data_IF_608895305581
#
_entry.id   IF_608895305581
#
_cell.length_a   1.000
_cell.length_b   1.000
_cell.length_c   1.000
_cell.angle_alpha   90.00
_cell.angle_beta   90.00
_cell.angle_gamma   90.00
#
_symmetry.space_group_name_H-M   'P 1'
#
loop_
_entity.id
_entity.type
_entity.pdbx_description
1 polymer ?
#
# COMPACT_ATOMS: atom_id res chain seq x y z
N UNK A 1 23.09 -15.19 1.74
CA UNK A 1 22.36 -16.52 1.82
C UNK A 1 22.59 -17.55 1.24
N UNK A 2 23.21 -18.52 2.18
CA UNK A 2 23.89 -19.38 1.37
C UNK A 2 22.78 -20.40 0.66
N UNK A 3 23.31 -21.38 -0.25
CA UNK A 3 21.99 -22.37 -0.50
C UNK A 3 21.86 -23.21 0.52
N UNK A 4 22.91 -23.69 1.97
CA UNK A 4 22.16 -24.38 2.81
C UNK A 4 21.44 -23.46 3.66
N UNK A 5 21.69 -22.02 3.62
CA UNK A 5 20.13 -21.34 4.06
C UNK A 5 19.04 -21.38 3.84
N UNK A 6 19.19 -21.42 2.44
CA UNK A 6 18.05 -21.48 1.54
C UNK A 6 17.17 -22.96 1.69
N UNK A 7 18.09 -23.90 1.72
CA UNK A 7 17.17 -25.26 1.88
C UNK A 7 16.36 -25.37 3.84
N UNK A 8 16.85 -25.05 4.30
CA UNK A 8 16.65 -25.20 5.61
C UNK A 8 15.50 -24.09 5.72
N UNK A 9 15.52 -22.77 5.08
CA UNK A 9 14.68 -21.87 5.24
C UNK A 9 14.11 -20.71 4.03
N UNK A 10 13.49 -22.14 3.08
CA UNK A 10 13.16 -21.53 1.68
C UNK A 10 12.68 -20.27 1.65
N UNK A 11 11.68 -19.51 2.41
CA UNK A 11 11.12 -18.38 2.58
C UNK A 11 11.01 -17.58 3.81
N UNK A 12 12.45 -17.91 4.44
CA UNK A 12 12.56 -17.36 5.87
C UNK A 12 13.80 -16.01 5.12
N UNK A 13 14.39 -15.59 4.81
CA UNK A 13 15.21 -14.63 3.97
C UNK A 13 15.09 -15.07 2.31
N UNK A 14 15.31 -13.94 1.88
CA UNK A 14 15.75 -13.55 0.13
C UNK A 14 16.94 -13.30 -0.16
N UNK A 15 17.43 -13.74 -1.00
CA UNK A 15 19.29 -13.50 -1.44
C UNK A 15 19.33 -11.69 -1.86
N UNK A 16 20.32 -11.12 -1.27
CA UNK A 16 20.86 -10.09 -1.37
C UNK A 16 20.21 -9.39 -2.99
N UNK A 17 20.75 -9.94 -3.49
CA UNK A 17 20.70 -10.01 -5.63
C UNK A 17 19.46 -9.75 -5.58
N UNK A 18 18.55 -10.54 -5.19
CA UNK A 18 16.88 -10.74 -5.43
C UNK A 18 16.47 -9.49 -4.94
N UNK A 19 16.82 -9.19 -3.70
CA UNK A 19 16.29 -7.64 -2.97
C UNK A 19 16.54 -6.69 -3.65
N UNK A 20 17.42 -6.75 -4.02
CA UNK A 20 17.93 -5.35 -4.89
C UNK A 20 17.59 -5.66 -6.45
N UNK A 21 17.22 -6.43 -6.99
CA UNK A 21 16.41 -6.67 -8.26
C UNK A 21 15.31 -6.02 -8.82
N UNK A 22 15.28 -5.75 -9.68
CA UNK A 22 13.86 -4.89 -10.60
C UNK A 22 12.39 -5.31 -10.45
N UNK A 23 12.83 -6.42 -10.27
CA UNK A 23 11.62 -7.76 -10.10
C UNK A 23 11.24 -8.23 -8.75
N UNK A 24 12.02 -7.82 -7.52
CA UNK A 24 11.59 -8.11 -6.24
C UNK A 24 10.44 -7.67 -5.50
N UNK A 25 9.86 -8.53 -5.18
CA UNK A 25 8.60 -8.63 -4.44
C UNK A 25 8.82 -8.38 -3.15
N UNK A 26 9.31 -7.30 -3.20
CA UNK A 26 10.27 -6.95 -1.54
C UNK A 26 8.77 -5.35 -0.86
N UNK A 27 8.27 -5.42 -0.38
CA UNK A 27 8.17 -6.36 1.22
C UNK A 27 6.95 -7.54 -0.12
N UNK A 28 6.82 -8.71 0.28
CA UNK A 28 6.08 -9.39 -0.59
C UNK A 28 4.90 -9.07 0.16
N UNK A 29 3.66 -8.88 -0.82
CA UNK A 29 2.32 -8.09 -1.13
C UNK A 29 1.37 -9.13 0.18
N UNK A 30 0.80 -8.04 0.62
CA UNK A 30 -0.65 -9.03 1.39
C UNK A 30 -1.60 -8.10 0.99
N UNK A 31 -3.15 -8.74 1.41
CA UNK A 31 -4.06 -7.84 0.85
C UNK A 31 -4.19 -7.01 1.63
N UNK A 32 -4.55 -5.49 1.08
CA UNK A 32 -4.65 -4.48 1.68
C UNK A 32 -5.98 -3.35 0.98
N UNK A 33 -6.79 -2.85 1.30
CA UNK A 33 -7.28 -2.08 0.54
C UNK A 33 -7.08 -1.03 -0.06
N UNK A 34 -7.42 0.24 -0.61
CA UNK A 34 -6.79 1.18 -1.63
C UNK A 34 -6.74 2.09 -0.41
N UNK A 35 -7.14 2.51 0.30
CA UNK A 35 -7.40 3.53 1.56
C UNK A 35 -5.59 3.36 2.27
N UNK A 36 -5.46 1.85 2.86
CA UNK A 36 -4.10 1.31 3.89
C UNK A 36 -2.72 1.25 2.61
N UNK A 37 -3.45 1.40 1.39
CA UNK A 37 -2.19 1.49 -0.03
C UNK A 37 -1.77 2.92 0.37
N UNK A 38 -2.37 3.67 0.04
CA UNK A 38 -2.77 5.40 0.26
C UNK A 38 -1.84 6.00 1.23
N UNK A 39 -2.39 5.17 2.67
CA UNK A 39 -2.41 5.86 4.19
C UNK A 39 -0.36 5.56 4.51
N UNK A 40 -0.36 3.93 3.92
CA UNK A 40 1.00 4.01 3.71
C UNK A 40 2.04 4.50 3.14
N UNK A 41 1.14 5.14 1.56
CA UNK A 41 1.94 5.97 1.02
C UNK A 41 2.30 7.63 1.43
N UNK A 42 1.67 7.71 2.21
CA UNK A 42 1.94 9.10 3.17
C UNK A 42 2.88 8.81 4.13
N UNK A 43 2.61 7.78 4.58
CA UNK A 43 3.89 7.07 5.57
C UNK A 43 5.11 7.05 5.19
N UNK A 44 5.53 6.58 4.14
CA UNK A 44 7.25 6.50 3.46
C UNK A 44 6.96 7.96 2.28
N UNK A 45 6.29 8.79 1.78
CA UNK A 45 6.70 9.77 1.18
C UNK A 45 6.98 11.31 2.04
N UNK A 46 6.59 11.41 3.22
CA UNK A 46 5.82 12.33 4.19
C UNK A 46 6.05 12.33 5.68
N UNK A 47 6.29 11.75 6.10
CA UNK A 47 6.09 11.04 7.68
C UNK A 47 7.27 10.80 8.31
N UNK A 48 8.38 11.46 8.46
CA UNK A 48 9.55 10.61 8.83
C UNK A 48 9.70 9.96 10.15
N UNK A 49 9.88 8.67 9.88
CA UNK A 49 10.09 8.03 11.59
C UNK A 49 8.55 7.36 11.84
N UNK A 50 7.66 7.38 10.92
CA UNK A 50 6.15 6.56 11.28
C UNK A 50 6.82 5.20 10.34
N UNK A 51 6.01 4.59 10.71
CA UNK A 51 6.12 2.95 10.14
C UNK A 51 5.10 2.42 11.01
N UNK A 52 4.68 1.05 9.82
CA UNK A 52 3.08 0.72 9.88
C UNK A 52 2.90 0.12 11.31
N UNK A 53 4.32 -0.50 11.98
CA UNK A 53 3.92 -0.88 13.52
C UNK A 53 3.76 0.32 14.30
N UNK A 54 4.04 1.35 14.27
CA UNK A 54 3.68 2.50 15.04
C UNK A 54 2.02 2.74 15.01
N UNK A 55 1.52 2.95 13.96
CA UNK A 55 0.18 3.12 13.70
C UNK A 55 -0.60 2.78 14.76
N UNK A 56 -0.95 1.33 14.77
CA UNK A 56 -1.96 0.69 15.68
C UNK A 56 -1.81 1.43 17.25
N UNK A 57 -0.78 1.32 17.94
CA UNK A 57 -0.36 2.04 19.01
C UNK A 57 -0.77 3.73 19.51
N UNK A 58 -0.37 4.68 18.02
CA UNK A 58 -0.68 5.82 17.70
C UNK A 58 -2.38 6.34 17.91
N UNK A 59 -3.05 4.62 16.92
CA UNK A 59 -4.52 4.96 17.30
C UNK A 59 -5.35 4.80 18.60
N UNK A 60 -4.82 3.94 19.54
CA UNK A 60 -4.99 3.93 20.95
C UNK A 60 -4.37 5.08 21.82
N UNK A 61 -3.54 5.35 21.64
CA UNK A 61 -3.26 6.86 22.25
C UNK A 61 -3.94 8.17 21.97
N UNK A 62 -4.35 8.29 20.64
CA UNK A 62 -5.37 9.35 20.36
C UNK A 62 -6.63 9.25 20.62
N UNK A 63 -7.42 7.92 20.59
CA UNK A 63 -8.28 8.00 20.99
C UNK A 63 -8.71 7.89 22.85
N UNK A 64 -7.52 7.78 23.91
CA UNK A 64 -6.84 8.00 25.20
C UNK A 64 -6.89 9.14 25.23
N UNK A 65 -6.11 9.85 24.50
CA UNK A 65 -6.14 11.28 24.40
C UNK A 65 -7.62 12.40 24.78
N UNK A 66 -8.65 11.77 23.46
CA UNK A 66 -10.07 12.46 23.49
C UNK A 66 -10.20 12.10 24.36
N UNK A 67 -10.21 10.86 25.11
CA UNK A 67 -11.31 10.56 26.57
C UNK A 67 -11.10 11.38 27.20
N UNK A 68 -9.30 11.27 27.84
CA UNK A 68 -8.86 12.32 28.74
C UNK A 68 -9.03 13.77 28.73
N UNK A 69 -9.48 14.39 27.74
CA UNK A 69 -9.77 15.95 27.34
C UNK A 69 -11.63 15.95 27.50
N UNK A 70 -12.19 14.72 26.91
CA UNK A 70 -13.92 14.93 27.51
C UNK A 70 -14.25 14.94 29.17
N UNK A 71 -12.88 14.05 29.92
CA UNK A 71 -13.48 14.25 31.43
C UNK A 71 -12.82 15.52 32.15
N UNK A 72 -11.82 15.76 31.36
CA UNK A 72 -11.66 17.78 31.75
C UNK A 72 -12.20 18.63 31.35
N UNK A 73 -13.25 18.16 30.69
CA UNK A 73 -13.62 19.53 29.82
C UNK A 73 -12.62 20.19 29.41
N UNK A 74 -11.60 19.83 28.63
CA UNK A 74 -10.61 20.60 27.88
C UNK A 74 -10.10 20.45 26.58
N UNK A 75 -10.56 21.33 25.57
CA UNK A 75 -9.85 21.48 24.65
C UNK A 75 -8.52 21.46 24.29
N UNK A 76 -8.04 20.97 22.96
CA UNK A 76 -6.65 21.27 22.56
C UNK A 76 -6.73 22.59 22.14
N UNK A 77 -5.02 23.46 22.66
CA UNK A 77 -5.14 24.31 22.04
C UNK A 77 -5.72 25.26 21.17
N UNK A 78 -4.99 24.38 19.98
CA UNK A 78 -5.64 25.14 18.13
C UNK A 78 -6.91 24.38 17.79
N UNK A 79 -7.59 23.74 18.40
CA UNK A 79 -8.58 22.68 17.63
C UNK A 79 -10.05 23.93 17.18
N UNK A 80 -10.59 23.63 16.82
CA UNK A 80 -12.27 24.24 16.61
C UNK A 80 -12.97 23.38 17.04
N UNK A 81 -12.71 22.17 16.73
CA UNK A 81 -13.79 20.88 17.69
C UNK A 81 -13.75 20.75 18.78
N UNK A 82 -14.64 20.45 19.27
CA UNK A 82 -14.52 20.26 21.21
C UNK A 82 -14.18 18.48 21.41
N UNK A 83 -13.65 17.77 22.08
CA UNK A 83 -13.36 16.26 22.27
C UNK A 83 -14.43 15.44 21.50
N UNK A 84 -15.72 15.97 21.90
CA UNK A 84 -17.14 14.51 21.48
C UNK A 84 -17.23 14.77 19.72
N UNK A 85 -17.10 16.20 19.17
CA UNK A 85 -17.17 16.69 17.88
C UNK A 85 -15.91 15.80 17.17
N UNK A 86 -14.89 16.14 17.81
CA UNK A 86 -14.22 15.65 16.93
C UNK A 86 -13.78 13.82 16.89
N UNK A 87 -14.63 13.45 18.01
CA UNK A 87 -14.43 11.98 17.92
C UNK A 87 -15.64 11.92 17.06
N UNK A 88 -16.87 12.22 17.07
CA UNK A 88 -18.15 12.26 15.71
C UNK A 88 -17.39 12.16 14.35
N UNK A 89 -16.49 13.21 13.69
CA UNK A 89 -15.88 13.32 13.02
C UNK A 89 -15.05 11.88 12.44
N UNK A 90 -13.99 11.69 13.44
CA UNK A 90 -13.62 10.29 13.15
C UNK A 90 -14.16 9.11 12.92
N UNK A 91 -15.42 8.78 13.85
CA UNK A 91 -16.26 7.16 14.10
C UNK A 91 -17.98 8.05 13.32
N UNK A 92 -17.74 8.65 12.28
CA UNK A 92 -18.82 8.36 11.66
C UNK A 92 -18.91 9.58 10.32
N UNK A 93 -17.87 10.26 10.29
CA UNK A 93 -17.87 11.07 8.64
C UNK A 93 -16.79 10.73 7.91
N UNK A 94 -15.39 10.53 8.84
CA UNK A 94 -14.44 9.85 8.23
C UNK A 94 -14.22 7.90 8.40
N UNK A 95 -15.05 7.69 9.31
CA UNK A 95 -15.15 5.63 9.46
C UNK A 95 -15.08 5.51 7.69
N UNK A 96 -14.07 4.48 7.80
CA UNK A 96 -14.39 3.78 6.49
C UNK A 96 -15.20 2.45 6.53
N UNK A 97 -16.39 2.31 5.69
CA UNK A 97 -17.42 1.06 6.06
C UNK A 97 -16.55 -0.16 6.09
N UNK A 98 -17.22 -0.75 7.09
CA UNK A 98 -16.82 -2.06 7.64
C UNK A 98 -17.08 -2.96 6.31
N UNK A 99 -15.90 -4.76 6.08
CA UNK A 99 -16.75 -5.55 5.28
C UNK A 99 -17.07 -6.22 6.22
N UNK A 100 -18.07 -6.98 5.65
CA UNK A 100 -18.95 -8.17 6.40
C UNK A 100 -17.41 -9.24 6.90
N UNK A 101 -16.25 -9.57 6.46
CA UNK A 101 -15.45 -10.35 6.96
C UNK A 101 -14.43 -10.06 7.99
N UNK A 102 -14.53 -8.55 8.09
CA UNK A 102 -13.24 -8.01 9.16
C UNK A 102 -14.00 -8.12 10.71
N UNK A 103 -12.42 -8.18 11.07
CA UNK A 103 -13.38 -8.63 12.67
C UNK A 103 -13.83 -7.35 13.43
N UNK A 104 -14.26 -7.66 13.99
CA UNK A 104 -15.47 -6.46 15.54
C UNK A 104 -13.79 -6.24 16.37
N UNK A 105 -12.99 -6.12 16.24
CA UNK A 105 -12.05 -5.43 16.78
C UNK A 105 -12.17 -3.71 15.98
N UNK A 106 -12.62 -3.18 16.90
CA UNK A 106 -12.77 -1.71 16.25
C UNK A 106 -10.87 -0.76 16.25
N UNK A 107 -9.90 -1.04 15.54
CA UNK A 107 -9.46 -0.42 14.57
C UNK A 107 -9.86 0.60 14.12
N UNK A 108 -9.26 1.98 14.10
CA UNK A 108 -9.95 3.61 14.06
C UNK A 108 -9.41 3.20 12.41
N UNK A 109 -10.17 3.12 11.21
CA UNK A 109 -9.88 2.68 9.90
C UNK A 109 -10.96 4.37 9.42
N UNK A 110 -9.97 5.56 8.77
CA UNK A 110 -10.51 6.12 8.20
C UNK A 110 -9.90 6.50 7.01
N UNK A 111 -10.92 6.62 6.10
CA UNK A 111 -10.33 8.09 4.74
C UNK A 111 -9.12 8.51 4.49
N UNK A 112 -8.03 8.23 4.56
CA UNK A 112 -6.76 9.07 4.44
C UNK A 112 -6.35 10.42 3.28
N UNK A 113 -7.62 11.30 3.77
CA UNK A 113 -8.20 12.69 3.15
C UNK A 113 -7.17 13.75 3.16
N UNK A 114 -6.44 13.65 4.66
CA UNK A 114 -5.25 14.51 4.94
C UNK A 114 -3.67 13.54 5.36
N UNK A 115 -2.57 13.88 5.22
CA UNK A 115 -1.36 13.24 5.65
C UNK A 115 -1.53 12.62 7.17
N UNK A 116 -1.96 13.93 8.42
CA UNK A 116 -1.46 13.50 9.59
C UNK A 116 -2.49 12.47 10.04
N UNK A 117 -3.59 11.59 9.10
CA UNK A 117 -4.55 10.76 9.61
C UNK A 117 -3.74 9.50 9.37
N UNK A 118 -2.59 9.21 8.59
CA UNK A 118 -1.66 8.14 8.51
C UNK A 118 -0.89 7.84 9.47
N UNK A 119 -1.11 8.76 10.73
CA UNK A 119 -0.25 8.61 12.01
C UNK A 119 -1.17 7.32 12.49
N UNK A 120 -2.46 7.66 12.70
CA UNK A 120 -3.18 6.59 13.63
C UNK A 120 -4.06 6.04 12.69
N UNK A 121 -4.07 5.87 11.11
CA UNK A 121 -5.07 5.09 10.67
C UNK A 121 -4.32 3.98 9.33
N UNK A 122 -5.26 3.35 8.53
CA UNK A 122 -4.72 2.61 7.32
C UNK A 122 -3.75 1.45 7.95
N UNK A 123 -3.42 0.82 8.96
CA UNK A 123 -2.31 0.02 9.12
C UNK A 123 -2.57 -1.33 8.45
N UNK A 124 -2.45 -2.05 7.76
CA UNK A 124 -2.16 -3.24 6.68
C UNK A 124 -2.47 -4.47 8.12
N UNK A 125 -2.23 -4.16 9.21
CA UNK A 125 -2.11 -5.13 10.65
C UNK A 125 -1.86 -4.26 11.73
N UNK A 126 -2.90 -4.85 12.68
CA UNK A 126 -2.87 -4.28 14.18
C UNK A 126 -1.67 -4.93 14.63
N UNK A 127 -0.72 -6.01 14.46
CA UNK A 127 0.11 -6.63 15.05
C UNK A 127 1.31 -7.45 14.26
N UNK A 128 2.66 -7.24 14.75
CA UNK A 128 3.02 -8.73 14.31
C UNK A 128 4.51 -7.34 13.39
N UNK A 129 4.55 -8.28 12.49
CA UNK A 129 5.77 -7.37 10.79
C UNK A 129 4.40 -7.26 10.03
N UNK A 130 3.53 -6.00 10.05
CA UNK A 130 3.24 -5.71 8.78
C UNK A 130 3.72 -4.96 7.58
N UNK A 131 3.17 -5.77 6.53
CA UNK A 131 4.01 -5.62 5.08
C UNK A 131 3.63 -3.84 4.56
N UNK A 132 4.87 -3.04 4.10
CA UNK A 132 4.55 -1.41 4.16
C UNK A 132 4.45 -1.67 2.45
N UNK A 133 3.26 -1.22 2.14
CA UNK A 133 2.66 -1.14 0.47
C UNK A 133 3.11 0.59 -0.02
N UNK A 134 3.25 1.28 1.06
CA UNK A 134 3.77 2.62 -0.02
C UNK A 134 5.19 2.55 -0.29
N UNK A 135 5.97 1.41 -0.18
CA UNK A 135 7.40 1.29 -1.16
C UNK A 135 6.99 0.85 -1.91
N UNK A 136 5.97 -0.20 -2.55
CA UNK A 136 5.53 -0.67 -3.37
C UNK A 136 5.00 0.49 -4.50
N UNK A 137 4.64 0.97 -4.26
CA UNK A 137 4.07 2.40 -4.79
C UNK A 137 5.66 2.89 -5.54
N UNK A 138 6.28 3.58 -4.38
CA UNK A 138 7.67 3.96 -4.52
C UNK A 138 8.25 3.51 -5.68
N UNK A 139 8.82 2.00 -5.52
CA UNK A 139 9.17 0.85 -6.62
C UNK A 139 8.84 1.07 -7.88
N UNK A 140 7.36 1.04 -7.74
CA UNK A 140 6.39 1.52 -9.32
C UNK A 140 7.45 2.93 -10.04
N UNK A 141 7.12 3.90 -8.87
CA UNK A 141 7.30 4.86 -9.56
C UNK A 141 8.68 4.44 -10.30
N UNK A 142 10.22 4.12 -9.67
CA UNK A 142 11.07 4.10 -9.92
C UNK A 142 11.48 3.13 -11.23
N UNK A 143 10.36 1.93 -11.54
CA UNK A 143 10.59 1.27 -12.39
C UNK A 143 9.64 1.55 -13.94
N UNK A 144 8.66 2.72 -13.50
CA UNK A 144 8.02 2.70 -14.68
C UNK A 144 8.40 4.27 -14.93
N UNK A 145 9.57 5.24 -14.55
CA UNK A 145 9.80 6.11 -14.52
C UNK A 145 11.15 6.17 -16.32
N UNK A 146 11.41 7.10 -16.94
CA UNK A 146 12.49 6.59 -17.90
C UNK A 146 13.62 6.73 -17.39
N UNK A 147 14.24 7.15 -16.44
CA UNK A 147 15.64 7.40 -15.61
C UNK A 147 15.14 7.94 -13.67
N UNK A 148 16.75 7.77 -13.16
CA UNK A 148 16.26 8.07 -11.95
C UNK A 148 15.96 9.55 -11.63
N UNK A 149 16.63 10.71 -12.53
CA UNK A 149 15.68 12.06 -12.07
C UNK A 149 14.39 12.43 -12.70
N UNK A 150 14.07 11.57 -13.81
CA UNK A 150 12.51 11.70 -13.79
C UNK A 150 11.59 10.93 -12.72
N UNK A 151 12.13 9.99 -12.28
CA UNK A 151 11.75 9.10 -10.90
C UNK A 151 11.42 9.92 -9.98
N UNK A 152 12.75 10.79 -9.30
CA UNK A 152 12.77 11.27 -8.09
C UNK A 152 11.67 12.94 -8.63
N UNK A 153 12.03 13.66 -9.91
CA UNK A 153 10.68 14.27 -10.07
C UNK A 153 9.34 14.32 -9.89
N UNK A 154 8.76 12.88 -10.11
CA UNK A 154 7.54 12.50 -10.21
C UNK A 154 6.98 12.45 -8.96
N UNK A 155 8.49 11.60 -7.95
CA UNK A 155 8.32 11.34 -6.43
C UNK A 155 8.15 12.61 -5.61
N UNK A 156 8.63 13.67 -6.12
CA UNK A 156 8.53 15.01 -5.97
C UNK A 156 7.39 15.87 -6.07
N UNK A 157 6.86 15.81 -7.23
CA UNK A 157 5.37 15.92 -7.21
C UNK A 157 4.21 15.14 -6.49
N UNK A 158 4.29 14.17 -6.68
CA UNK A 158 3.12 13.18 -5.67
C UNK A 158 3.23 14.08 -4.11
N UNK A 159 4.57 13.90 -3.68
CA UNK A 159 4.98 14.07 -2.66
C UNK A 159 4.07 15.82 -2.06
N UNK A 160 4.09 16.68 -3.06
CA UNK A 160 3.51 18.43 -2.69
C UNK A 160 2.05 18.15 -3.47
N UNK A 161 1.43 17.11 -4.07
CA UNK A 161 0.22 16.83 -4.66
C UNK A 161 -0.75 16.46 -3.31
N UNK A 162 0.11 15.72 -2.32
CA UNK A 162 -0.57 14.72 -1.47
C UNK A 162 -0.53 15.76 -0.42
N UNK A 163 0.00 17.19 -0.08
CA UNK A 163 0.14 17.94 0.81
C UNK A 163 -1.27 18.73 1.17
N UNK A 164 -1.55 18.77 1.73
CA UNK A 164 -2.88 20.26 1.96
C UNK A 164 -2.31 21.42 1.86
N UNK A 165 -2.62 22.00 0.80
CA UNK A 165 -2.03 23.53 0.47
C UNK A 165 -3.46 24.88 0.92
N UNK A 166 -3.26 25.67 0.50
CA UNK A 166 -4.09 26.77 1.17
C UNK A 166 -5.19 27.12 -0.13
N UNK A 167 -4.89 26.36 -1.63
CA UNK A 167 -5.79 26.33 -2.44
C UNK A 167 -6.52 25.12 -2.23
N UNK A 168 -6.33 24.01 -1.29
CA UNK A 168 -7.03 22.79 -1.64
C UNK A 168 -8.66 23.48 -0.38
N UNK A 169 -9.39 22.57 -0.99
CA UNK A 169 -10.93 22.93 -0.52
C UNK A 169 -10.92 23.22 0.72
N UNK A 170 -11.61 23.98 1.64
CA UNK A 170 -12.17 24.57 2.83
C UNK A 170 -12.49 23.18 3.74
N UNK A 171 -12.32 22.05 3.38
CA UNK A 171 -12.94 20.99 4.58
C UNK A 171 -11.40 20.09 5.06
N UNK A 172 -10.69 20.15 3.47
CA UNK A 172 -9.40 19.21 4.01
C UNK A 172 -8.63 20.34 4.32
N UNK A 173 -8.50 21.51 4.07
CA UNK A 173 -7.72 22.62 5.64
C UNK A 173 -8.05 22.91 6.50
N UNK A 174 -9.35 22.84 6.85
CA UNK A 174 -9.93 22.42 8.40
C UNK A 174 -9.70 20.94 9.21
N UNK A 175 -9.86 20.29 8.11
CA UNK A 175 -9.35 18.58 8.50
C UNK A 175 -8.27 18.78 8.93
N UNK A 176 -7.17 19.34 8.33
CA UNK A 176 -5.55 19.09 8.42
C UNK A 176 -5.19 20.36 10.13
N UNK A 177 -5.81 20.64 10.12
CA UNK A 177 -5.71 21.96 11.33
C UNK A 177 -6.13 21.69 12.45
N UNK A 178 -7.84 20.63 12.41
CA UNK A 178 -8.43 20.10 13.79
C UNK A 178 -7.04 18.27 13.76
N UNK A 179 -6.90 18.02 13.07
CA UNK A 179 -6.17 16.85 13.15
C UNK A 179 -4.31 17.24 13.63
N UNK A 180 -4.23 18.11 13.62
CA UNK A 180 -2.15 18.88 13.86
C UNK A 180 -3.35 19.15 15.38
N UNK A 181 -4.19 19.63 16.04
CA UNK A 181 -4.18 20.00 17.00
C UNK A 181 -4.32 19.48 18.39
N UNK A 182 -4.21 17.87 17.74
CA UNK A 182 -4.59 16.43 18.16
C UNK A 182 -2.85 16.02 18.38
N UNK A 183 -2.76 15.66 17.00
CA UNK A 183 -0.99 14.95 16.76
C UNK A 183 -0.40 16.08 16.18
N UNK A 184 0.67 16.93 16.53
CA UNK A 184 0.95 18.47 15.71
C UNK A 184 2.58 17.47 15.02
N UNK A 185 3.23 16.27 15.97
CA UNK A 185 4.13 15.97 14.94
C UNK A 185 3.65 14.60 14.88
N UNK A 186 4.80 13.51 13.98
CA UNK A 186 5.75 14.70 13.13
C UNK A 186 5.22 15.26 11.75
N UNK A 187 5.62 16.28 11.47
CA UNK A 187 5.52 17.30 10.54
C UNK A 187 5.71 16.62 9.02
N UNK A 188 4.89 17.16 8.18
CA UNK A 188 4.25 16.79 6.68
C UNK A 188 6.34 17.58 6.35
N UNK A 189 6.77 16.35 5.63
CA UNK A 189 8.20 16.61 5.34
C UNK A 189 8.76 15.37 4.33
N UNK A 190 9.23 15.95 2.98
CA UNK A 190 9.45 15.44 1.79
C UNK A 190 10.89 14.14 2.34
N UNK A 191 10.66 12.99 2.23
CA UNK A 191 11.04 11.68 2.32
C UNK A 191 11.38 11.35 1.09
N UNK A 192 13.29 11.78 0.48
CA UNK A 192 13.87 11.02 -0.61
C UNK A 192 13.77 9.31 -0.63
N UNK A 193 13.21 8.85 -1.76
CA UNK A 193 13.62 7.36 -2.01
C UNK A 193 15.61 7.13 -1.59
N UNK A 194 15.79 6.02 -0.91
CA UNK A 194 17.10 5.56 -1.06
C UNK A 194 17.92 5.51 -1.78
N UNK A 195 18.80 5.85 -2.46
CA UNK A 195 19.39 5.75 -4.23
C UNK A 195 19.97 4.02 -4.06
N UNK A 196 20.30 3.63 -2.74
CA UNK A 196 20.69 2.16 -2.84
C UNK A 196 19.57 1.12 -3.16
N UNK A 197 18.37 1.63 -2.93
CA UNK A 197 18.18 0.23 -2.70
C UNK A 197 16.30 0.20 -3.54
N UNK A 198 16.52 1.45 -4.93
CA UNK A 198 15.71 1.30 -5.72
C UNK A 198 16.45 0.89 -7.08
N UNK A 199 15.70 0.48 -7.50
CA UNK A 199 15.94 -0.30 -9.04
C UNK A 199 16.32 0.05 -10.19
N UNK A 200 17.54 0.51 -10.70
CA UNK A 200 17.53 0.55 -12.30
C UNK A 200 16.27 0.72 -13.10
N UNK A 201 16.11 1.36 -13.51
CA UNK A 201 15.03 1.11 -14.97
C UNK A 201 15.39 0.54 -15.81
N UNK A 202 14.62 -1.25 -15.45
CA UNK A 202 15.02 -1.81 -16.71
C UNK A 202 15.17 -1.44 -17.88
N UNK A 203 15.91 -1.53 -19.28
CA UNK A 203 16.17 -1.23 -20.36
C UNK A 203 15.13 -2.58 -20.96
N UNK A 204 13.77 -2.66 -21.03
CA UNK A 204 12.92 -3.62 -21.37
C UNK A 204 12.64 -3.23 -22.65
N UNK A 205 13.40 -2.51 -23.18
CA UNK A 205 12.61 -1.91 -25.01
C UNK A 205 11.44 -0.94 -24.43
N UNK A 206 10.67 -0.69 -25.54
CA UNK A 206 9.93 0.12 -25.67
C UNK A 206 8.31 -0.47 -25.37
N UNK A 207 8.48 -1.81 -24.46
CA UNK A 207 7.16 -2.36 -24.47
C UNK A 207 6.78 -1.89 -23.24
N UNK A 208 4.97 -1.89 -22.79
CA UNK A 208 4.37 -1.07 -21.60
C UNK A 208 4.20 -2.33 -20.83
N UNK A 209 4.07 -2.23 -19.64
CA UNK A 209 4.44 -2.88 -18.25
C UNK A 209 3.52 -1.84 -17.30
N UNK A 210 3.06 -2.27 -16.40
CA UNK A 210 2.35 -1.85 -15.79
C UNK A 210 2.36 -1.11 -14.91
N UNK A 211 4.08 -0.75 -13.94
CA UNK A 211 4.47 0.11 -13.17
C UNK A 211 4.73 1.60 -14.61
N UNK A 212 5.15 1.56 -15.68
CA UNK A 212 5.18 2.13 -16.87
C UNK A 212 3.63 3.34 -17.20
N UNK A 213 2.75 2.56 -17.10
CA UNK A 213 1.50 3.20 -17.31
C UNK A 213 0.99 3.76 -16.00
N UNK A 214 1.10 3.22 -14.60
CA UNK A 214 0.87 3.04 -13.66
C UNK A 214 1.81 5.10 -13.67
N UNK A 215 2.85 5.26 -14.17
CA UNK A 215 3.16 6.49 -13.63
C UNK A 215 2.98 7.23 -14.60
N UNK A 216 2.17 7.08 -15.87
CA UNK A 216 1.89 8.17 -16.43
C UNK A 216 0.43 8.71 -15.97
N UNK A 217 -0.62 7.12 -15.72
CA UNK A 217 -1.63 7.41 -15.01
C UNK A 217 -1.83 8.36 -13.50
N UNK A 218 -0.79 8.22 -12.86
CA UNK A 218 -0.50 8.98 -11.79
C UNK A 218 -0.15 10.69 -12.03
N UNK A 219 0.87 10.56 -12.87
CA UNK A 219 0.91 11.83 -13.40
C UNK A 219 -0.12 12.80 -13.59
N UNK A 220 -0.56 11.88 -14.67
CA UNK A 220 -2.70 12.52 -15.26
C UNK A 220 -2.91 13.09 -14.00
N UNK A 221 -3.60 12.09 -12.81
CA UNK A 221 -4.19 12.44 -11.53
C UNK A 221 -3.66 13.45 -10.98
N UNK A 222 -2.29 13.17 -10.41
CA UNK A 222 -1.80 14.58 -9.69
C UNK A 222 -2.16 16.22 -10.96
N UNK A 223 -2.28 16.03 -11.79
CA UNK A 223 -2.36 17.34 -12.89
C UNK A 223 -3.84 17.93 -12.67
N UNK A 224 -4.75 17.07 -12.37
CA UNK A 224 -5.99 17.06 -12.27
C UNK A 224 -6.60 17.53 -10.65
N UNK A 225 -5.49 17.30 -9.75
CA UNK A 225 -5.78 18.06 -8.37
C UNK A 225 -6.77 19.24 -7.86
N UNK A 226 -6.47 20.10 -9.30
CA UNK A 226 -6.63 21.51 -8.86
C UNK A 226 -8.09 21.90 -9.22
N UNK A 227 -8.65 20.45 -10.11
CA UNK A 227 -9.91 20.72 -10.52
C UNK A 227 -11.11 19.91 -10.04
N UNK A 228 -10.90 19.01 -8.79
CA UNK A 228 -11.38 18.18 -7.83
C UNK A 228 -11.78 18.89 -6.45
N UNK A 229 -12.83 18.89 -5.41
CA UNK A 229 -12.51 18.34 -4.46
C UNK A 229 -11.13 16.74 -3.81
N UNK A 230 -10.71 17.31 -2.45
CA UNK A 230 -9.68 16.39 -1.99
C UNK A 230 -10.77 15.46 -1.86
N UNK A 231 -11.96 15.16 -1.52
CA UNK A 231 -12.27 13.51 -1.31
C UNK A 231 -12.50 13.02 -3.49
N UNK A 232 -12.99 13.72 -3.83
CA UNK A 232 -13.09 13.11 -5.16
C UNK A 232 -11.44 12.93 -6.04
N UNK A 233 -10.08 13.81 -5.38
CA UNK A 233 -9.13 13.42 -6.22
C UNK A 233 -8.54 12.67 -5.29
N UNK A 234 -8.69 12.33 -4.33
CA UNK A 234 -8.34 11.23 -3.43
C UNK A 234 -8.91 9.44 -4.00
N UNK A 235 -9.98 9.95 -4.36
CA UNK A 235 -11.07 8.72 -4.81
C UNK A 235 -10.17 8.26 -6.10
N UNK A 236 -9.67 9.29 -7.10
CA UNK A 236 -9.17 8.46 -8.25
C UNK A 236 -8.07 8.39 -8.07
N UNK A 237 -6.86 9.37 -6.92
CA UNK A 237 -5.79 8.59 -6.59
C UNK A 237 -5.90 7.02 -5.59
N UNK A 238 -6.69 6.83 -5.04
CA UNK A 238 -7.04 5.51 -4.71
C UNK A 238 -7.36 4.25 -5.80
N UNK A 239 -8.25 4.84 -7.19
CA UNK A 239 -8.43 4.09 -8.02
C UNK A 239 -7.14 3.50 -8.91
N UNK A 240 -6.44 4.64 -9.15
CA UNK A 240 -5.04 4.13 -9.67
C UNK A 240 -4.05 3.68 -9.15
N UNK A 241 -4.26 3.85 -7.06
CA UNK A 241 -3.03 2.72 -6.92
C UNK A 241 -3.43 1.70 -6.54
N UNK A 242 -4.94 1.20 -6.37
CA UNK A 242 -5.19 0.14 -6.01
C UNK A 242 -4.85 -0.84 -7.68
N UNK A 243 -5.38 -0.30 -9.23
CA UNK A 243 -5.25 -0.84 -10.10
C UNK A 243 -4.05 -1.29 -10.92
N UNK A 244 -2.91 -0.03 -10.29
CA UNK A 244 -1.57 -0.10 -10.71
C UNK A 244 -0.81 -0.86 -9.80
N UNK A 245 -1.16 -1.42 -8.48
CA UNK A 245 -0.10 -2.11 -7.74
C UNK A 245 -0.82 -3.52 -7.99
N UNK A 246 -1.78 -4.14 -8.24
CA UNK A 246 -2.46 -5.39 -8.45
C UNK A 246 -2.01 -5.55 -9.76
N UNK A 247 -1.98 -4.58 -10.66
CA UNK A 247 -1.80 -5.14 -11.91
C UNK A 247 -0.19 -5.64 -11.97
N UNK A 248 0.83 -4.47 -11.35
CA UNK A 248 2.04 -4.90 -11.11
C UNK A 248 2.42 -6.21 -10.53
N UNK A 249 1.87 -5.86 -9.53
CA UNK A 249 1.79 -7.78 -8.71
C UNK A 249 1.67 -8.77 -9.47
N UNK A 250 0.49 -8.92 -10.65
CA UNK A 250 0.04 -10.36 -11.28
C UNK A 250 1.25 -9.97 -12.17
N UNK A 251 1.84 -8.95 -12.89
CA UNK A 251 2.74 -8.97 -14.58
C UNK A 251 4.34 -9.48 -13.31
N UNK A 252 4.38 -9.39 -12.17
CA UNK A 252 5.46 -9.70 -11.49
C UNK A 252 5.67 -11.23 -11.68
N UNK A 253 4.13 -11.52 -11.36
CA UNK A 253 3.89 -13.27 -10.89
C UNK A 253 4.02 -13.95 -12.08
N UNK A 254 3.43 -13.47 -13.41
CA UNK A 254 3.66 -13.90 -14.41
C UNK A 254 5.06 -14.02 -15.29
N UNK A 255 5.62 -12.97 -14.72
CA UNK A 255 7.23 -12.28 -15.59
C UNK A 255 8.11 -13.48 -14.43
N UNK A 256 7.90 -14.12 -13.00
CA UNK A 256 8.75 -14.87 -12.70
C UNK A 256 8.20 -16.33 -13.20
N UNK A 257 6.77 -16.91 -13.20
CA UNK A 257 6.91 -18.11 -13.57
C UNK A 257 7.25 -18.21 -15.67
N UNK A 258 7.40 -17.12 -16.08
CA UNK A 258 7.83 -16.99 -17.30
C UNK A 258 9.20 -17.71 -17.38
N UNK A 259 10.22 -17.00 -16.36
CA UNK A 259 11.82 -17.33 -15.91
C UNK A 259 12.07 -18.73 -15.80
N UNK A 260 10.70 -19.49 -14.72
CA UNK A 260 11.34 -20.63 -14.38
C UNK A 260 10.53 -21.93 -15.32
N UNK A 261 9.73 -21.08 -16.28
CA UNK A 261 9.47 -22.18 -17.66
C UNK A 261 10.39 -22.05 -18.42
N UNK A 262 11.03 -20.94 -18.97
CA UNK A 262 11.91 -20.74 -19.73
C UNK A 262 13.41 -21.00 -19.52
N UNK A 263 13.50 -21.60 -18.28
CA UNK A 263 15.03 -22.22 -17.74
C UNK A 263 15.07 -24.17 -17.43
N UNK A 264 13.69 -24.76 -18.22
CA UNK A 264 13.69 -26.38 -18.06
C UNK A 264 15.79 -26.80 -18.27
N UNK A 265 16.29 -26.62 -18.49
CA UNK A 265 17.26 -27.39 -18.48
C UNK A 265 18.16 -27.16 -17.63
N UNK A 266 18.09 -26.38 -16.76
CA UNK A 266 18.43 -25.94 -15.12
C UNK A 266 17.70 -26.71 -14.23
N UNK A 267 16.24 -26.71 -14.28
CA UNK A 267 15.73 -27.59 -13.35
C UNK A 267 15.98 -29.34 -13.31
N UNK A 268 16.52 -30.03 -14.85
CA UNK A 268 16.79 -30.85 -14.69
C UNK A 268 18.07 -31.46 -13.76
N UNK A 269 18.83 -30.49 -13.98
CA UNK A 269 20.09 -30.75 -12.83
C UNK A 269 19.88 -30.76 -11.43
N UNK A 270 18.48 -30.29 -10.74
CA UNK A 270 18.44 -30.36 -9.48
C UNK A 270 17.42 -31.72 -9.47
N UNK A 271 16.65 -32.18 -10.43
CA UNK A 271 16.34 -33.36 -9.84
C UNK A 271 17.33 -34.34 -9.70
N UNK A 272 17.70 -34.40 -8.26
CA UNK A 272 17.61 -35.36 -7.49
C UNK A 272 16.58 -36.51 -7.62
N UNK A 273 16.84 -37.78 -7.94
CA UNK A 273 15.82 -38.90 -7.68
C UNK A 273 15.24 -38.60 -6.49
N UNK A 274 13.74 -38.37 -6.30
CA UNK A 274 12.88 -38.40 -5.49
C UNK A 274 12.23 -40.10 -5.57
N UNK A 275 13.12 -41.06 -4.95
CA UNK A 275 13.06 -42.09 -4.39
C UNK A 275 11.79 -42.40 -3.63
N UNK A 276 10.61 -42.42 -3.68
CA UNK A 276 9.16 -42.67 -3.22
C UNK A 276 9.04 -43.01 -1.91
N UNK A 277 8.81 -41.20 -1.50
CA UNK A 277 7.37 -41.75 -0.23
C UNK A 277 6.44 -41.32 -0.30
N UNK A 278 5.27 -42.10 -0.02
CA UNK A 278 4.07 -41.98 -0.14
C UNK A 278 3.33 -40.82 0.16
N UNK A 279 2.24 -40.63 -0.89
CA UNK A 279 1.55 -39.47 -0.53
C UNK A 279 1.16 -38.77 0.89
N UNK A 280 1.86 -37.72 1.08
CA UNK A 280 1.44 -36.71 2.82
C UNK A 280 0.71 -35.61 2.40
N UNK A 281 -0.59 -35.08 2.14
CA UNK A 281 -1.14 -34.01 1.68
C UNK A 281 -0.47 -33.05 2.06
N UNK A 282 0.32 -32.20 0.51
CA UNK A 282 0.12 -31.04 0.68
C UNK A 282 -0.73 -30.01 0.20
N UNK A 283 -1.38 -30.22 1.36
CA UNK A 283 -2.22 -28.50 0.95
C UNK A 283 -1.26 -27.54 1.56
N UNK A 284 -0.91 -26.38 0.43
CA UNK A 284 -0.63 -24.98 1.03
C UNK A 284 -2.40 -24.65 1.31
N UNK A 285 -2.44 -23.96 2.79
CA UNK A 285 -3.47 -23.59 3.51
C UNK A 285 -3.43 -22.09 2.22
N UNK A 286 -4.10 -22.23 1.19
CA UNK A 286 -4.53 -21.03 0.82
C UNK A 286 -6.23 -21.45 0.88
N UNK A 287 -6.98 -20.53 1.47
CA UNK A 287 -8.16 -20.83 1.82
C UNK A 287 -8.82 -20.31 0.19
N UNK A 288 -9.38 -21.12 -0.26
CA UNK A 288 -9.75 -20.87 -1.43
C UNK A 288 -11.37 -20.81 -0.82
N UNK A 289 -11.71 -19.49 -1.06
CA UNK A 289 -13.34 -18.91 0.12
C UNK A 289 -12.99 -18.19 -0.97
N UNK A 290 -13.90 -17.47 -1.99
CA UNK A 290 -14.35 -16.26 -2.85
C UNK A 290 -13.40 -15.98 -4.15
N UNK A 291 -12.27 -16.91 -5.31
CA UNK A 291 -12.41 -16.25 -6.11
C UNK A 291 -12.48 -17.50 -7.21
N UNK A 292 -13.29 -17.46 -8.29
CA UNK A 292 -13.74 -18.86 -8.91
C UNK A 292 -15.17 -19.64 -9.23
N UNK A 293 -16.05 -18.49 -8.72
CA UNK A 293 -17.05 -19.37 -9.44
C UNK A 293 -17.48 -19.70 -11.22
N UNK A 294 -16.90 -20.71 -11.88
CA UNK A 294 -16.76 -20.44 -13.30
C UNK A 294 -18.09 -20.18 -13.36
N UNK A 295 -18.08 -19.08 -14.70
CA UNK A 295 -19.10 -19.19 -16.00
C UNK A 295 -19.16 -20.04 -16.65
N UNK A 296 -20.06 -21.36 -16.36
CA UNK A 296 -20.38 -22.41 -17.16
C UNK A 296 -21.31 -21.80 -18.67
N UNK A 297 -20.56 -21.75 -19.94
CA UNK A 297 -21.41 -21.27 -20.89
C UNK A 297 -22.17 -22.73 -21.47
N UNK A 298 -23.91 -22.35 -21.04
CA UNK A 298 -24.32 -23.44 -21.67
C UNK A 298 -24.87 -23.26 -23.26
N UNK A 299 -23.64 -23.89 -23.88
CA UNK A 299 -24.45 -24.29 -25.53
C UNK A 299 -25.83 -25.33 -25.25
N UNK A 300 -26.88 -24.32 -25.47
CA UNK A 300 -27.91 -25.20 -25.91
C UNK A 300 -27.70 -25.70 -27.31
N UNK A 301 -27.86 -26.87 -27.48
CA UNK A 301 -27.94 -27.44 -28.74
C UNK A 301 -29.41 -27.33 -29.22
N UNK A 302 -30.10 -27.67 -30.07
CA UNK A 302 -31.85 -27.47 -30.23
C UNK A 302 -31.54 -28.68 -31.55
N UNK A 303 -32.46 -29.70 -30.87
CA UNK A 303 -32.73 -30.73 -31.69
C UNK A 303 -33.37 -32.03 -30.83
N UNK A 304 -34.47 -32.72 -30.84
CA UNK A 304 -35.54 -32.43 -32.24
C UNK A 304 -37.08 -32.94 -31.18
#
# INVERSE_FOLDING_TARGET
MSLADFRDAPWGKSHAAYGKGALAMSPAPEYATSEVVLSSLYRVIGLPGVNERSVPPQGTRLQALIRKAREKASKPSNGTLDPDAFDTLLNAVLESPKRSNQSAKRFLQVTPLVPQLALFSGSPRLAGNPWTPGMLVRRMVWLGSRNRSAAEATWRYLFEALAVRDDDDIFARFLQSEVEAWLPEPNWKFVPAPPEAMPDCPDVGGGAFPARQFVQDLNSVIAAKDLLTRRQWTSLLEAVLRLGTVAHVIWLCESYAGFWVIRPDQAARFLVPFTATPLVNLTPSMTIGNCFAPFRRRHVFAAA
#
